data_IF_163526798997
#
_entry.id   IF_163526798997
#
_cell.length_a   1.000
_cell.length_b   1.000
_cell.length_c   1.000
_cell.angle_alpha   90.00
_cell.angle_beta   90.00
_cell.angle_gamma   90.00
#
_symmetry.space_group_name_H-M   'P 1'
#
loop_
_entity.id
_entity.type
_entity.pdbx_description
1 polymer ?
#
# COMPACT_ATOMS: atom_id res chain seq x y z
N UNK A 1 -62.55 40.37 18.64
CA UNK A 1 -63.98 39.90 19.47
C UNK A 1 -64.09 38.20 19.08
N UNK A 2 -63.32 37.35 19.72
CA UNK A 2 -63.67 36.46 21.09
C UNK A 2 -65.01 35.48 20.38
N UNK A 3 -64.47 34.28 20.25
CA UNK A 3 -65.29 32.59 19.98
C UNK A 3 -64.11 31.89 19.77
N UNK A 4 -64.13 30.39 20.86
CA UNK A 4 -64.59 30.11 22.04
C UNK A 4 -64.09 28.97 21.95
N UNK A 5 -63.66 28.62 23.59
CA UNK A 5 -63.33 27.12 24.24
C UNK A 5 -63.76 26.44 24.53
N UNK A 6 -63.53 25.16 23.83
CA UNK A 6 -63.70 23.93 25.25
C UNK A 6 -63.71 22.46 24.06
N UNK A 7 -62.29 21.54 24.44
CA UNK A 7 -62.15 20.54 24.65
C UNK A 7 -63.38 19.61 25.13
N UNK A 8 -63.43 18.20 24.53
CA UNK A 8 -63.37 17.04 24.49
C UNK A 8 -62.53 15.71 24.61
N UNK A 9 -61.99 15.62 25.59
CA UNK A 9 -61.02 14.47 25.77
C UNK A 9 -61.91 12.86 25.70
N UNK A 10 -62.18 12.34 25.42
CA UNK A 10 -61.75 10.24 25.40
C UNK A 10 -60.64 9.69 24.54
N UNK A 11 -59.93 9.30 26.49
CA UNK A 11 -59.05 8.30 26.35
C UNK A 11 -59.48 7.41 27.09
N UNK A 12 -58.74 5.96 26.46
CA UNK A 12 -59.28 4.55 26.68
C UNK A 12 -58.66 3.61 25.70
N UNK A 13 -57.30 3.13 25.68
CA UNK A 13 -56.39 2.28 26.01
C UNK A 13 -57.06 0.82 25.69
N UNK A 14 -55.76 0.26 25.16
CA UNK A 14 -55.09 -0.78 25.30
C UNK A 14 -55.89 -2.35 24.56
N UNK A 15 -55.49 -3.16 23.20
CA UNK A 15 -55.09 -4.40 23.81
C UNK A 15 -54.05 -4.72 22.99
N UNK A 16 -53.25 -5.76 23.27
CA UNK A 16 -51.51 -6.29 23.08
C UNK A 16 -51.94 -7.51 22.08
N UNK A 17 -50.83 -7.83 21.26
CA UNK A 17 -50.01 -8.78 20.90
C UNK A 17 -49.74 -8.96 19.67
N UNK A 18 -48.46 -8.88 18.94
CA UNK A 18 -47.72 -9.23 18.28
C UNK A 18 -48.29 -10.24 16.88
N UNK A 19 -47.81 -10.09 16.13
CA UNK A 19 -47.89 -10.95 15.22
C UNK A 19 -46.29 -10.31 14.15
N UNK A 20 -44.94 -10.46 14.15
CA UNK A 20 -44.11 -10.28 13.25
C UNK A 20 -43.87 -10.67 12.29
N UNK A 21 -43.34 -10.19 10.90
CA UNK A 21 -42.49 -10.44 10.26
C UNK A 21 -42.31 -9.25 9.05
N UNK A 22 -41.35 -8.40 9.30
CA UNK A 22 -40.46 -8.47 8.64
C UNK A 22 -39.80 -9.30 6.99
N UNK A 23 -39.56 -8.30 6.35
CA UNK A 23 -39.02 -8.54 4.87
C UNK A 23 -38.87 -7.34 4.56
N UNK A 24 -38.00 -6.51 3.83
CA UNK A 24 -36.38 -6.60 3.66
C UNK A 24 -35.56 -5.21 3.86
N UNK A 25 -34.69 -5.25 4.29
CA UNK A 25 -34.19 -3.91 4.86
C UNK A 25 -32.84 -3.70 4.19
N UNK A 26 -33.11 -2.70 3.55
CA UNK A 26 -31.86 -2.13 2.91
C UNK A 26 -30.38 -2.06 3.41
N UNK A 27 -29.74 -3.07 3.25
CA UNK A 27 -28.20 -2.97 3.93
C UNK A 27 -27.53 -2.01 3.21
N UNK A 28 -27.55 -1.07 4.79
CA UNK A 28 -26.20 -0.36 4.74
C UNK A 28 -24.69 -0.99 4.27
N UNK A 29 -24.31 -0.92 3.56
CA UNK A 29 -23.05 -1.05 3.09
C UNK A 29 -22.12 -0.30 4.08
N UNK A 30 -21.14 -1.30 5.19
CA UNK A 30 -20.17 -1.18 6.08
C UNK A 30 -19.29 0.12 5.84
N UNK A 31 -18.94 1.22 6.33
CA UNK A 31 -18.54 1.99 6.78
C UNK A 31 -17.38 1.81 7.51
N UNK A 32 -16.18 1.51 6.96
CA UNK A 32 -14.60 1.75 7.17
C UNK A 32 -13.71 1.09 6.66
N UNK A 33 -12.34 1.45 6.59
CA UNK A 33 -11.26 2.46 7.38
C UNK A 33 -10.99 3.48 6.07
N UNK A 34 -11.22 4.75 6.16
CA UNK A 34 -10.31 6.04 5.88
C UNK A 34 -9.16 5.61 6.05
N UNK A 35 -8.09 4.96 4.91
CA UNK A 35 -7.03 4.67 5.24
C UNK A 35 -6.09 6.20 5.46
N UNK A 36 -5.37 6.34 6.25
CA UNK A 36 -4.55 7.74 6.86
C UNK A 36 -4.14 8.19 5.27
N UNK A 37 -4.35 9.95 5.73
CA UNK A 37 -3.76 10.08 4.10
C UNK A 37 -2.06 10.48 3.89
N UNK A 38 -1.85 8.94 3.65
CA UNK A 38 -0.44 9.02 2.89
C UNK A 38 -0.52 9.45 1.64
N UNK A 39 0.71 10.56 0.98
CA UNK A 39 0.16 11.31 0.07
C UNK A 39 0.48 9.61 -0.87
N UNK A 40 1.09 8.86 -0.73
CA UNK A 40 1.91 7.54 -1.39
C UNK A 40 0.53 6.87 -1.91
N UNK A 41 -0.28 6.57 -1.00
CA UNK A 41 -1.76 5.36 -0.92
C UNK A 41 -2.88 5.86 -1.82
N UNK A 42 -3.49 4.81 -2.31
CA UNK A 42 -4.54 5.10 -3.41
C UNK A 42 -5.72 3.73 -2.46
N UNK A 43 -7.13 3.98 -2.75
CA UNK A 43 -7.91 2.57 -2.37
C UNK A 43 -7.51 1.19 -3.25
N UNK A 44 -7.57 0.16 -2.65
CA UNK A 44 -7.41 -0.86 -3.57
C UNK A 44 -7.65 -1.03 -4.83
N UNK A 45 -9.17 -0.41 -5.13
CA UNK A 45 -9.79 -0.34 -6.59
C UNK A 45 -9.05 0.44 -7.72
N UNK A 46 -8.34 1.68 -7.02
CA UNK A 46 -7.57 2.40 -7.84
C UNK A 46 -6.50 1.94 -8.04
N UNK A 47 -6.05 0.80 -7.42
CA UNK A 47 -4.74 0.49 -7.99
C UNK A 47 -4.36 -0.80 -9.32
N UNK A 48 -3.94 -0.71 -10.33
CA UNK A 48 -3.45 -1.38 -11.55
C UNK A 48 -2.82 -2.42 -10.78
N UNK A 49 -2.82 -3.36 -10.35
CA UNK A 49 -1.91 -4.94 -10.31
C UNK A 49 -1.49 -5.10 -11.19
N UNK A 50 0.06 -5.26 -11.98
CA UNK A 50 0.27 -6.02 -13.03
C UNK A 50 1.09 -7.29 -12.58
N UNK A 51 1.41 -7.29 -11.51
CA UNK A 51 2.18 -8.39 -10.95
C UNK A 51 1.35 -9.39 -11.02
N UNK A 52 1.68 -10.71 -11.15
CA UNK A 52 0.38 -12.02 -11.00
C UNK A 52 0.99 -12.92 -9.91
N UNK A 53 0.25 -14.38 -9.90
CA UNK A 53 0.53 -15.14 -8.64
C UNK A 53 -0.06 -14.50 -7.41
N UNK A 54 -0.12 -15.47 -6.53
CA UNK A 54 -1.07 -15.19 -4.74
C UNK A 54 -0.43 -14.36 -4.23
N UNK A 55 1.05 -13.70 -4.15
CA UNK A 55 1.73 -12.76 -3.68
C UNK A 55 1.54 -11.22 -4.77
N UNK A 56 1.01 -11.52 -5.28
CA UNK A 56 0.74 -10.13 -6.45
C UNK A 56 0.22 -8.70 -6.44
N UNK A 57 0.02 -8.38 -4.57
CA UNK A 57 -0.34 -7.20 -3.96
C UNK A 57 0.84 -7.21 -3.18
N UNK A 58 1.95 -7.31 -2.81
CA UNK A 58 3.09 -7.17 -2.58
C UNK A 58 4.63 -6.84 -3.20
N UNK A 59 5.09 -5.74 -3.06
CA UNK A 59 6.25 -5.77 -3.73
C UNK A 59 7.32 -6.96 -3.77
N UNK A 60 7.93 -7.72 -4.33
CA UNK A 60 8.54 -9.41 -4.42
C UNK A 60 10.04 -8.69 -3.67
N UNK A 61 10.40 -7.48 -3.73
CA UNK A 61 11.66 -7.07 -3.03
C UNK A 61 11.43 -6.81 -1.09
N UNK A 62 10.43 -6.41 -1.30
CA UNK A 62 10.32 -5.51 0.62
C UNK A 62 8.97 -6.08 0.99
N UNK A 63 8.20 -6.74 0.47
CA UNK A 63 6.66 -7.13 0.72
C UNK A 63 5.69 -6.05 1.18
N UNK A 64 6.05 -4.83 0.90
CA UNK A 64 5.16 -3.89 1.11
C UNK A 64 4.14 -3.54 -0.19
N UNK A 65 3.09 -3.39 0.74
CA UNK A 65 1.40 -3.49 0.22
C UNK A 65 1.74 -2.31 -1.18
N UNK A 66 1.69 -2.68 -2.38
CA UNK A 66 1.44 -2.12 -3.81
C UNK A 66 0.32 -0.76 -3.30
N UNK A 67 -0.83 -1.50 -3.13
CA UNK A 67 -1.63 -0.17 -3.16
C UNK A 67 -0.87 1.15 -1.84
N UNK A 68 -0.62 0.73 -1.07
CA UNK A 68 -0.07 1.63 -0.06
C UNK A 68 0.84 2.77 -0.20
N UNK A 69 1.81 2.01 -1.35
CA UNK A 69 2.92 3.26 -2.09
C UNK A 69 2.51 3.28 -3.90
N UNK A 70 1.58 3.10 -4.01
CA UNK A 70 1.19 2.74 -5.40
C UNK A 70 1.36 4.25 -6.53
N UNK A 71 1.71 5.55 -5.97
CA UNK A 71 2.18 6.75 -6.34
C UNK A 71 3.66 6.90 -6.78
N UNK A 72 4.39 5.80 -6.11
CA UNK A 72 6.20 5.80 -6.42
C UNK A 72 6.23 4.37 -7.27
N UNK A 73 5.14 3.39 -7.59
CA UNK A 73 4.92 2.33 -7.95
C UNK A 73 5.80 2.13 -9.07
N UNK A 74 6.45 1.00 -9.72
CA UNK A 74 7.15 1.07 -10.71
C UNK A 74 6.86 -0.41 -11.10
N UNK A 75 7.07 -0.92 -12.37
CA UNK A 75 7.05 -2.24 -12.37
C UNK A 75 8.17 -2.42 -13.88
N UNK A 76 8.44 -3.78 -14.08
CA UNK A 76 9.12 -3.96 -15.15
C UNK A 76 8.78 -5.30 -15.81
N UNK A 77 9.22 -6.13 -16.58
CA UNK A 77 9.38 -7.27 -17.15
C UNK A 77 11.16 -7.66 -16.17
N UNK A 78 10.94 -8.36 -15.68
CA UNK A 78 12.40 -9.24 -15.11
C UNK A 78 11.92 -10.78 -15.13
N UNK A 79 13.50 -10.89 -16.35
CA UNK A 79 13.58 -12.12 -16.77
C UNK A 79 12.23 -12.89 -17.40
N UNK A 80 11.98 -12.07 -17.95
CA UNK A 80 10.03 -11.97 -19.06
C UNK A 80 8.92 -12.28 -18.16
N UNK A 81 8.81 -11.87 -17.16
CA UNK A 81 7.76 -11.54 -15.97
C UNK A 81 7.69 -10.71 -15.31
N UNK A 82 6.49 -9.92 -15.50
CA UNK A 82 5.98 -8.94 -14.74
C UNK A 82 6.05 -8.80 -13.44
N UNK A 83 6.89 -7.67 -12.90
CA UNK A 83 7.24 -7.79 -11.50
C UNK A 83 6.73 -6.05 -10.99
N UNK A 84 6.23 -5.47 -10.11
CA UNK A 84 5.99 -4.60 -9.93
C UNK A 84 6.19 -4.56 -8.27
N UNK A 85 7.02 -2.98 -8.25
CA UNK A 85 7.93 -2.43 -7.11
C UNK A 85 7.09 -1.61 -6.54
N UNK A 86 7.27 -1.27 -5.35
CA UNK A 86 6.60 -0.01 -4.25
C UNK A 86 7.45 1.10 -4.53
N UNK A 87 8.86 1.03 -5.41
CA UNK A 87 9.26 2.21 -5.40
C UNK A 87 10.34 2.13 -6.64
N UNK A 88 11.58 3.09 -7.18
CA UNK A 88 12.43 3.37 -8.13
C UNK A 88 13.66 2.41 -7.19
N UNK A 89 13.97 2.26 -5.84
CA UNK A 89 14.45 2.03 -5.07
C UNK A 89 14.80 0.35 -5.08
N UNK A 90 13.44 -0.42 -4.95
CA UNK A 90 13.79 -1.82 -5.05
C UNK A 90 13.47 -2.14 -6.25
N UNK A 91 12.78 -1.61 -7.42
CA UNK A 91 13.60 -1.70 -8.59
C UNK A 91 15.00 -1.92 -9.05
N UNK A 92 15.59 -0.43 -8.77
CA UNK A 92 17.54 -0.43 -8.70
C UNK A 92 18.12 -2.00 -8.28
N UNK A 93 17.61 -2.27 -6.83
CA UNK A 93 17.90 -3.46 -6.28
C UNK A 93 18.16 -4.54 -6.43
N UNK A 94 16.71 -4.80 -7.51
CA UNK A 94 16.80 -5.68 -8.25
C UNK A 94 17.45 -5.49 -9.67
N UNK A 95 17.75 -4.73 -9.96
CA UNK A 95 18.58 -4.57 -11.36
C UNK A 95 20.12 -4.96 -10.83
N UNK A 96 20.46 -4.63 -9.73
CA UNK A 96 21.72 -4.80 -9.10
C UNK A 96 21.78 -6.32 -8.32
N UNK A 97 21.04 -6.78 -8.53
CA UNK A 97 21.01 -8.55 -8.12
C UNK A 97 21.44 -9.06 -9.27
N UNK A 98 21.48 -8.33 -10.71
CA UNK A 98 21.18 -8.99 -12.09
C UNK A 98 20.22 -9.70 -12.71
N UNK A 99 19.00 -9.48 -12.40
CA UNK A 99 18.07 -9.56 -13.16
C UNK A 99 18.28 -9.12 -14.54
N UNK A 100 17.06 -9.46 -15.49
CA UNK A 100 17.27 -8.99 -16.63
C UNK A 100 15.89 -8.15 -16.76
N UNK A 101 16.17 -6.72 -17.09
CA UNK A 101 15.06 -5.81 -16.83
C UNK A 101 14.80 -5.20 -17.92
N UNK A 102 13.02 -5.15 -18.12
CA UNK A 102 12.84 -4.71 -19.70
C UNK A 102 11.26 -4.32 -19.64
N UNK A 103 10.90 -2.97 -20.48
CA UNK A 103 9.25 -2.38 -20.38
C UNK A 103 9.41 -1.81 -19.31
N UNK A 104 10.14 -1.44 -18.96
CA UNK A 104 9.58 -0.63 -17.11
C UNK A 104 9.22 0.77 -17.51
N UNK A 105 8.27 0.39 -16.63
CA UNK A 105 6.77 1.74 -16.19
C UNK A 105 6.84 1.94 -14.83
N UNK A 106 6.36 3.65 -14.80
CA UNK A 106 6.29 4.13 -13.42
C UNK A 106 4.76 4.43 -13.32
N UNK A 107 4.09 4.54 -12.27
CA UNK A 107 2.98 5.25 -12.15
C UNK A 107 3.01 6.53 -12.14
N UNK A 108 2.18 7.20 -12.95
CA UNK A 108 2.14 8.71 -13.49
C UNK A 108 0.88 9.21 -12.56
N UNK A 109 1.57 10.33 -11.25
CA UNK A 109 0.95 10.57 -10.25
C UNK A 109 -0.37 11.77 -10.69
N UNK A 110 -0.53 12.06 -11.67
CA UNK A 110 -1.61 13.19 -12.14
C UNK A 110 -3.27 11.43 -12.48
N UNK A 111 -2.40 10.78 -13.44
CA UNK A 111 -3.90 10.00 -13.89
C UNK A 111 -3.70 8.41 -13.20
N UNK A 112 -2.72 8.25 -12.13
CA UNK A 112 -2.56 6.68 -11.69
C UNK A 112 -2.46 5.29 -12.51
N UNK A 113 -2.20 5.90 -14.02
CA UNK A 113 -1.88 4.96 -14.92
C UNK A 113 -0.26 4.95 -14.91
N UNK A 114 0.10 3.31 -15.73
CA UNK A 114 1.27 3.40 -15.86
C UNK A 114 1.68 3.95 -17.19
N UNK A 115 3.29 4.75 -17.17
CA UNK A 115 3.95 5.05 -17.99
C UNK A 115 4.70 4.37 -18.57
N UNK A 116 5.34 4.61 -19.75
CA UNK A 116 6.61 4.26 -20.00
C UNK A 116 8.10 5.51 -19.23
N UNK A 117 8.80 4.63 -18.45
CA UNK A 117 9.88 5.36 -17.58
C UNK A 117 10.45 6.48 -18.47
N UNK A 118 10.71 6.09 -20.23
CA UNK A 118 11.70 7.28 -20.98
C UNK A 118 10.77 8.86 -21.19
N UNK A 119 9.22 8.58 -20.74
CA UNK A 119 8.36 10.17 -21.15
C UNK A 119 8.12 10.58 -19.72
N UNK A 120 8.65 9.97 -18.78
CA UNK A 120 8.38 10.42 -17.02
C UNK A 120 8.98 11.58 -16.74
N UNK A 121 8.44 12.73 -15.94
CA UNK A 121 9.21 13.42 -15.70
C UNK A 121 9.27 13.35 -14.02
N UNK A 122 10.12 13.37 -13.20
CA UNK A 122 10.43 12.66 -11.41
C UNK A 122 10.25 14.04 -10.88
N UNK A 123 10.07 14.57 -10.20
CA UNK A 123 10.21 15.09 -9.22
C UNK A 123 10.63 14.62 -7.94
N UNK A 124 11.85 15.34 -7.07
CA UNK A 124 12.76 14.27 -6.44
C UNK A 124 13.07 15.36 -5.12
N UNK A 125 13.03 15.01 -4.26
CA UNK A 125 13.22 15.50 -2.89
C UNK A 125 11.72 16.79 -2.42
N UNK A 126 11.00 16.55 -3.04
CA UNK A 126 9.59 16.93 -2.91
C UNK A 126 9.94 16.69 -1.29
N UNK A 127 8.51 17.78 -0.29
CA UNK A 127 8.22 17.62 0.92
C UNK A 127 7.58 16.03 1.40
N UNK A 128 6.75 15.89 0.41
CA UNK A 128 6.10 14.46 0.16
C UNK A 128 7.11 13.34 0.99
N UNK A 129 6.32 12.12 1.55
CA UNK A 129 7.51 11.48 2.17
C UNK A 129 7.83 10.49 0.69
N UNK A 130 8.69 10.02 1.29
CA UNK A 130 9.82 9.00 0.41
C UNK A 130 9.37 7.31 0.46
N UNK A 131 9.65 6.84 -0.49
CA UNK A 131 9.34 5.65 -0.39
C UNK A 131 11.09 4.54 0.00
N UNK A 132 11.08 3.90 0.68
CA UNK A 132 12.46 2.94 0.65
C UNK A 132 13.70 3.93 0.41
N UNK A 133 13.07 5.51 0.78
CA UNK A 133 14.67 6.44 0.56
C UNK A 133 14.00 7.69 1.31
N UNK A 134 14.64 8.75 2.05
CA UNK A 134 14.62 9.60 2.28
C UNK A 134 13.88 10.80 1.27
N UNK A 135 14.92 10.33 0.15
CA UNK A 135 14.29 11.39 -0.78
C UNK A 135 13.35 10.83 -1.52
N UNK A 136 12.51 11.45 -1.60
CA UNK A 136 11.11 11.49 -2.10
C UNK A 136 11.49 11.39 -4.34
N UNK A 137 10.47 10.49 -4.54
CA UNK A 137 10.87 10.58 -6.21
C UNK A 137 9.32 9.89 -7.01
N UNK A 138 8.54 11.22 -7.27
CA UNK A 138 7.69 11.09 -7.67
C UNK A 138 7.08 11.03 -9.01
N UNK A 139 6.76 10.35 -10.21
CA UNK A 139 6.42 10.54 -11.69
C UNK A 139 5.50 11.09 -12.45
N UNK A 140 5.48 11.94 -13.06
CA UNK A 140 4.53 12.50 -14.25
C UNK A 140 4.81 12.23 -15.68
N UNK A 141 3.54 12.10 -16.45
CA UNK A 141 3.55 11.95 -17.88
C UNK A 141 3.35 13.26 -18.34
N UNK A 142 3.37 14.36 -17.73
CA UNK A 142 3.30 15.53 -18.17
C UNK A 142 4.53 16.43 -17.59
N UNK A 143 5.81 17.47 -18.36
CA UNK A 143 6.65 18.40 -17.58
C UNK A 143 6.08 19.05 -16.68
N UNK A 144 4.59 19.19 -17.16
CA UNK A 144 3.60 20.78 -16.52
C UNK A 144 3.30 20.05 -15.58
N UNK A 145 3.20 18.61 -15.31
CA UNK A 145 2.33 18.43 -14.01
C UNK A 145 3.40 18.24 -12.88
N UNK A 146 4.52 17.80 -13.88
CA UNK A 146 6.08 17.68 -12.32
C UNK A 146 6.09 19.15 -11.93
N UNK A 147 5.93 20.41 -12.86
CA UNK A 147 6.30 21.87 -12.54
C UNK A 147 5.04 22.31 -11.38
N UNK A 148 4.33 22.01 -11.85
CA UNK A 148 3.00 22.04 -11.07
C UNK A 148 3.60 21.88 -9.37
N UNK A 149 3.42 20.15 -9.64
CA UNK A 149 3.57 19.95 -8.23
C UNK A 149 4.90 20.16 -7.43
N UNK A 150 6.40 20.25 -8.24
CA UNK A 150 7.75 21.20 -7.79
C UNK A 150 7.34 21.92 -7.58
N UNK A 151 6.46 22.92 -7.74
CA UNK A 151 6.04 24.39 -7.51
C UNK A 151 5.11 24.39 -6.30
N UNK A 152 4.50 23.12 -5.97
CA UNK A 152 3.26 22.90 -4.43
C UNK A 152 4.36 22.37 -3.55
N UNK A 153 5.26 21.70 -3.78
CA UNK A 153 5.83 20.72 -2.82
C UNK A 153 7.41 20.57 -2.25
N UNK A 154 8.18 21.12 -3.39
CA UNK A 154 9.60 21.63 -3.75
C UNK A 154 9.68 20.06 -4.26
N UNK A 155 11.20 20.19 -4.53
CA UNK A 155 12.19 19.60 -5.13
C UNK A 155 12.26 19.89 -6.79
N UNK A 156 13.36 18.69 -7.37
CA UNK A 156 13.75 18.91 -8.46
C UNK A 156 13.42 17.93 -9.94
N UNK A 157 13.31 18.43 -10.90
CA UNK A 157 12.50 17.44 -12.00
C UNK A 157 13.73 17.14 -12.90
N UNK A 158 13.44 16.16 -12.98
CA UNK A 158 14.62 15.01 -13.31
C UNK A 158 14.05 14.29 -14.71
N UNK A 159 14.98 13.25 -15.37
CA UNK A 159 14.31 12.50 -16.16
C UNK A 159 14.62 11.25 -16.20
N UNK A 160 14.07 9.95 -16.21
CA UNK A 160 14.34 8.54 -15.84
C UNK A 160 16.19 8.50 -15.71
N UNK A 161 16.65 9.12 -16.96
CA UNK A 161 18.55 8.75 -16.71
C UNK A 161 18.99 9.12 -15.51
N UNK A 162 18.87 10.11 -15.40
CA UNK A 162 18.98 11.29 -14.12
C UNK A 162 18.87 10.36 -12.95
N UNK A 163 17.41 9.94 -12.52
CA UNK A 163 17.28 9.54 -11.37
C UNK A 163 17.17 8.14 -11.34
N UNK A 164 17.54 7.29 -12.48
CA UNK A 164 18.21 5.94 -12.07
C UNK A 164 19.44 6.12 -11.54
N UNK A 165 20.73 6.71 -12.13
CA UNK A 165 21.72 7.13 -11.56
C UNK A 165 22.20 7.69 -10.67
N UNK A 166 21.17 8.71 -9.85
CA UNK A 166 21.37 9.23 -8.68
C UNK A 166 20.53 8.28 -7.68
N UNK A 167 19.68 6.86 -7.78
CA UNK A 167 19.03 6.04 -6.96
C UNK A 167 20.49 4.84 -6.49
N UNK A 168 21.54 4.80 -8.00
CA UNK A 168 21.95 3.81 -8.04
C UNK A 168 23.71 4.29 -6.83
N UNK A 169 23.79 5.48 -7.18
CA UNK A 169 24.84 6.12 -6.17
C UNK A 169 24.63 6.21 -4.57
N UNK A 170 22.94 6.37 -4.15
CA UNK A 170 23.13 5.84 -2.99
C UNK A 170 22.54 4.86 -2.43
N UNK A 171 22.07 3.31 -3.43
CA UNK A 171 21.52 2.59 -3.43
C UNK A 171 21.85 1.47 -2.57
N UNK A 172 23.54 1.45 -2.20
CA UNK A 172 24.02 0.71 -1.09
C UNK A 172 23.93 1.38 0.79
N UNK A 173 23.90 2.85 0.75
CA UNK A 173 23.75 2.99 2.04
C UNK A 173 21.93 3.11 2.24
N UNK A 174 21.27 3.68 1.48
CA UNK A 174 19.92 3.18 1.67
C UNK A 174 19.07 2.06 1.42
N UNK A 175 19.58 1.16 1.27
CA UNK A 175 19.87 -0.59 1.17
C UNK A 175 20.16 -1.15 2.39
N UNK A 176 21.54 -0.27 3.31
CA UNK A 176 21.86 -0.98 4.56
C UNK A 176 21.01 -0.84 5.98
N UNK A 177 20.26 1.16 5.48
CA UNK A 177 19.20 1.39 6.12
C UNK A 177 17.84 0.57 6.04
N UNK A 178 17.44 0.45 5.49
CA UNK A 178 17.11 -0.60 5.01
C UNK A 178 16.53 -2.08 5.58
N UNK A 179 17.89 -2.85 5.44
CA UNK A 179 17.75 -3.72 6.24
C UNK A 179 18.02 -3.65 7.45
N UNK A 180 18.67 -2.44 8.29
CA UNK A 180 18.70 -2.28 9.65
C UNK A 180 17.27 -2.09 10.30
N UNK A 181 16.17 -1.14 9.60
CA UNK A 181 15.10 -1.18 9.97
C UNK A 181 13.87 -2.60 9.85
N UNK A 182 14.60 -3.05 8.52
CA UNK A 182 13.51 -4.54 8.69
C UNK A 182 14.14 -5.30 9.98
N UNK A 183 15.55 -5.55 10.56
CA UNK A 183 15.72 -6.60 11.69
C UNK A 183 14.68 -6.02 12.77
N UNK A 184 15.41 -4.72 13.06
CA UNK A 184 14.01 -3.67 13.90
C UNK A 184 12.83 -4.50 13.70
N UNK A 185 12.19 -4.21 12.59
CA UNK A 185 10.79 -5.11 12.42
C UNK A 185 10.57 -6.15 12.54
N UNK A 186 11.29 -7.63 12.62
CA UNK A 186 11.69 -8.35 12.97
C UNK A 186 11.67 -8.90 14.56
N UNK A 187 12.46 -7.89 14.91
CA UNK A 187 12.22 -8.17 16.42
C UNK A 187 10.97 -7.95 16.99
N UNK A 188 10.56 -7.24 16.38
CA UNK A 188 9.03 -6.67 16.88
C UNK A 188 7.71 -7.80 16.54
N UNK A 189 7.90 -8.52 15.27
CA UNK A 189 7.34 -9.46 14.63
C UNK A 189 7.25 -10.51 15.20
N UNK A 190 8.32 -11.02 16.11
CA UNK A 190 8.85 -11.94 16.77
C UNK A 190 8.23 -11.92 17.59
N UNK A 191 7.96 -10.69 18.97
CA UNK A 191 7.37 -10.58 19.95
C UNK A 191 5.73 -10.58 19.83
N UNK A 192 5.26 -9.93 18.32
CA UNK A 192 3.93 -10.15 18.03
C UNK A 192 3.38 -11.25 17.99
N UNK A 193 4.15 -12.67 17.27
CA UNK A 193 4.13 -13.62 16.83
C UNK A 193 3.91 -14.41 17.74
N UNK A 194 5.08 -14.54 19.09
CA UNK A 194 4.62 -15.37 20.40
C UNK A 194 3.37 -14.94 20.75
N UNK A 195 2.77 -13.75 21.15
CA UNK A 195 1.65 -13.13 21.72
C UNK A 195 0.21 -13.31 21.12
N UNK A 196 0.31 -13.32 19.45
CA UNK A 196 -1.33 -13.26 19.34
C UNK A 196 -0.80 -14.67 17.47
N UNK A 197 -0.12 -15.30 17.80
CA UNK A 197 -0.34 -16.04 16.60
C UNK A 197 -0.17 -17.96 16.90
N UNK A 198 -0.91 -18.58 16.43
CA UNK A 198 -0.87 -19.79 16.54
C UNK A 198 0.44 -20.48 15.88
N UNK A 199 1.05 -21.61 16.64
CA UNK A 199 2.32 -22.04 15.84
C UNK A 199 2.46 -22.39 14.25
N UNK A 200 3.50 -21.84 13.87
CA UNK A 200 3.59 -21.73 12.11
C UNK A 200 4.67 -22.81 11.88
N UNK A 201 4.89 -23.84 11.33
CA UNK A 201 5.99 -24.85 11.00
C UNK A 201 6.53 -24.51 9.67
N UNK A 202 5.77 -23.80 8.59
CA UNK A 202 5.79 -23.16 7.26
C UNK A 202 7.05 -22.47 7.45
N UNK A 203 7.64 -22.78 6.08
CA UNK A 203 9.27 -22.19 5.61
C UNK A 203 9.08 -21.21 4.22
N UNK A 204 9.40 -19.60 4.61
CA UNK A 204 9.06 -18.95 3.42
C UNK A 204 10.49 -18.64 2.27
N UNK A 205 9.93 -18.90 1.49
CA UNK A 205 11.09 -18.19 0.31
C UNK A 205 11.34 -16.60 0.42
N UNK A 206 10.40 -16.07 0.12
CA UNK A 206 10.09 -14.74 0.40
C UNK A 206 9.41 -14.21 1.74
N UNK A 207 9.47 -13.15 2.28
CA UNK A 207 8.64 -12.11 2.87
C UNK A 207 7.43 -11.86 2.33
N UNK A 208 6.97 -11.56 0.94
CA UNK A 208 6.18 -11.74 0.37
C UNK A 208 5.19 -12.96 0.51
N UNK A 209 5.47 -14.11 0.59
CA UNK A 209 5.34 -15.61 0.72
C UNK A 209 4.78 -15.60 2.15
N UNK A 210 5.49 -15.18 3.05
CA UNK A 210 4.98 -15.21 4.84
C UNK A 210 4.03 -14.29 4.87
N UNK A 211 4.08 -13.38 3.55
CA UNK A 211 2.92 -12.04 4.19
C UNK A 211 1.60 -12.80 3.26
N UNK A 212 1.07 -13.05 2.03
CA UNK A 212 0.32 -14.01 1.46
C UNK A 212 -0.32 -15.02 2.39
N UNK A 213 0.57 -16.05 3.59
CA UNK A 213 -0.02 -16.93 3.96
C UNK A 213 -0.72 -16.60 5.12
N UNK A 214 0.49 -15.53 5.28
CA UNK A 214 -0.27 -15.39 7.19
C UNK A 214 -1.75 -14.48 6.91
N UNK A 215 -1.91 -13.74 5.66
CA UNK A 215 -3.03 -12.75 4.80
C UNK A 215 -4.21 -13.73 4.97
N UNK A 216 -3.98 -14.64 4.14
CA UNK A 216 -5.21 -16.24 3.77
C UNK A 216 -5.52 -17.09 5.27
N UNK A 217 -4.27 -17.80 5.63
CA UNK A 217 -4.51 -18.26 6.72
C UNK A 217 -5.19 -17.78 7.71
N UNK A 218 -4.63 -16.86 8.25
CA UNK A 218 -4.78 -15.74 9.72
C UNK A 218 -4.55 -17.11 10.79
N UNK A 219 -3.52 -17.27 11.18
CA UNK A 219 -3.17 -17.90 12.08
C UNK A 219 -2.54 -16.59 13.52
N UNK A 220 -2.99 -15.71 12.70
CA UNK A 220 -2.64 -14.39 13.92
C UNK A 220 -4.03 -13.50 14.03
N UNK A 221 -5.36 -13.78 13.54
CA UNK A 221 -6.11 -13.12 13.44
C UNK A 221 -6.16 -12.42 12.36
N UNK A 222 -6.95 -11.41 11.80
CA UNK A 222 -6.79 -10.34 10.80
C UNK A 222 -5.85 -9.56 10.70
N UNK A 223 -5.30 -9.73 10.40
CA UNK A 223 -3.94 -8.50 10.34
C UNK A 223 -3.23 -7.47 9.10
N UNK A 224 -2.84 -6.58 9.54
CA UNK A 224 -2.79 -5.80 8.23
C UNK A 224 -1.58 -4.48 8.46
N UNK A 225 -1.34 -3.97 7.40
CA UNK A 225 -0.76 -2.75 7.51
C UNK A 225 0.90 -3.43 8.67
N UNK A 226 1.43 -2.51 9.41
CA UNK A 226 2.62 -2.67 9.98
C UNK A 226 2.84 -4.26 10.93
N UNK A 227 1.48 -4.57 11.35
CA UNK A 227 1.72 -6.05 11.93
C UNK A 227 2.12 -6.91 11.77
N UNK A 228 1.42 -6.76 10.19
CA UNK A 228 1.34 -8.28 8.95
C UNK A 228 2.69 -7.84 8.36
N UNK A 229 3.32 -7.11 7.72
CA UNK A 229 4.74 -6.81 7.40
C UNK A 229 5.51 -7.04 8.24
N UNK A 230 5.20 -6.36 9.81
CA UNK A 230 6.75 -6.95 11.02
C UNK A 230 6.60 -8.60 11.25
N UNK A 231 5.53 -9.12 11.86
CA UNK A 231 5.18 -10.86 11.51
C UNK A 231 5.80 -11.53 10.28
N UNK A 232 5.19 -10.80 9.20
CA UNK A 232 5.82 -11.71 7.93
C UNK A 232 7.72 -11.56 7.52
N UNK A 233 8.13 -10.36 7.77
CA UNK A 233 10.04 -10.29 8.13
C UNK A 233 10.12 -11.47 8.91
N UNK A 234 9.87 -11.67 10.28
CA UNK A 234 10.30 -12.28 11.12
C UNK A 234 10.24 -13.97 10.81
N UNK A 235 9.13 -14.33 10.01
CA UNK A 235 8.65 -15.79 9.51
C UNK A 235 10.04 -16.27 8.45
N UNK A 236 9.82 -15.12 7.57
CA UNK A 236 10.75 -15.23 6.65
C UNK A 236 12.48 -14.76 7.16
N UNK A 237 12.90 -14.36 8.22
CA UNK A 237 14.15 -14.74 8.85
C UNK A 237 14.51 -15.61 9.84
N UNK A 238 13.40 -16.03 10.62
CA UNK A 238 13.46 -17.27 11.79
C UNK A 238 14.17 -18.21 11.12
N UNK A 239 14.54 -18.63 10.07
CA UNK A 239 15.62 -19.88 9.62
C UNK A 239 16.31 -19.67 8.56
N UNK A 240 16.83 -18.22 8.49
CA UNK A 240 17.86 -17.75 7.72
C UNK A 240 19.46 -17.52 8.65
#
# INVERSE_FOLDING_TARGET
MKKMLLLLTVLLMLSSNAFSEEMKQDKKEPIGKKMPTRFQAVSPDKAVILQEGENKMYCPKCAMTLPMFYKTNHAAHIDGKPEQYCSIHCLAETMADGGKVSSIKVVDNSTLKFIDVIKAWYVVGSVKAGTMSMTSKYAFGKKTDAEKFAKEFGGKIMTFSAILDSVKSTLAEETAMVKKKQAMMAQKGEMMYANICTPIDAEFKSIADAKTYVAAKKPCGELKGKQLQAISIYLNSRNK
#
